data_IF_259909659900
#
_entry.id   IF_259909659900
#
_cell.length_a   1.000
_cell.length_b   1.000
_cell.length_c   1.000
_cell.angle_alpha   90.00
_cell.angle_beta   90.00
_cell.angle_gamma   90.00
#
_symmetry.space_group_name_H-M   'P 1'
#
loop_
_entity.id
_entity.type
_entity.pdbx_description
1 polymer ?
#
# COMPACT_ATOMS: atom_id res chain seq x y z
N UNK A 1 21.67 15.38 -28.72
CA UNK A 1 22.15 16.58 -29.09
C UNK A 1 21.02 17.24 -28.40
N UNK A 2 22.06 18.49 -27.74
CA UNK A 2 21.71 19.75 -26.82
C UNK A 2 21.21 21.10 -27.53
N UNK A 3 20.20 20.87 -28.97
CA UNK A 3 20.01 22.17 -29.47
C UNK A 3 19.85 23.18 -28.62
N UNK A 4 20.09 24.31 -28.71
CA UNK A 4 19.94 25.67 -28.24
C UNK A 4 18.49 26.29 -28.37
N UNK A 5 17.66 26.19 -27.03
CA UNK A 5 16.61 26.85 -26.83
C UNK A 5 16.12 27.71 -28.15
N UNK A 6 15.44 27.85 -29.15
CA UNK A 6 14.96 29.17 -29.52
C UNK A 6 15.09 30.22 -29.30
N UNK A 7 15.42 30.75 -29.92
CA UNK A 7 15.31 32.89 -29.07
C UNK A 7 13.78 32.85 -28.97
N UNK A 8 13.05 32.54 -29.59
CA UNK A 8 11.11 32.89 -29.32
C UNK A 8 11.28 32.15 -27.96
N UNK A 9 11.23 31.21 -27.74
CA UNK A 9 11.19 30.22 -26.35
C UNK A 9 11.61 31.04 -25.71
N UNK A 10 13.14 31.57 -25.26
CA UNK A 10 14.07 32.24 -24.30
C UNK A 10 12.98 33.14 -24.10
N UNK A 11 12.37 33.59 -24.55
CA UNK A 11 11.95 35.36 -24.79
C UNK A 11 10.85 34.86 -24.10
N UNK A 12 9.39 34.05 -24.48
CA UNK A 12 8.34 33.66 -23.87
C UNK A 12 8.35 33.16 -22.20
N UNK A 13 9.70 32.60 -22.24
CA UNK A 13 9.30 32.34 -20.60
C UNK A 13 9.77 32.70 -19.70
N UNK A 14 8.55 32.96 -19.26
CA UNK A 14 8.25 34.20 -17.74
C UNK A 14 8.80 33.32 -16.82
N UNK A 15 9.19 31.97 -16.82
CA UNK A 15 9.45 31.73 -15.37
C UNK A 15 11.07 32.18 -14.50
N UNK A 16 10.66 32.28 -13.22
CA UNK A 16 11.91 32.31 -12.78
C UNK A 16 13.53 31.34 -12.63
N UNK A 17 14.23 31.52 -11.97
CA UNK A 17 15.39 30.74 -12.34
C UNK A 17 15.52 29.31 -11.09
N UNK A 18 14.48 30.14 -10.04
CA UNK A 18 14.60 28.77 -9.36
C UNK A 18 13.51 27.63 -9.82
N UNK A 19 12.07 28.04 -10.35
CA UNK A 19 11.31 27.72 -11.58
C UNK A 19 12.07 26.40 -12.43
N UNK A 20 12.99 27.38 -13.18
CA UNK A 20 14.02 26.49 -14.24
C UNK A 20 14.31 24.91 -13.66
N UNK A 21 15.31 25.82 -12.59
CA UNK A 21 16.22 24.58 -12.23
C UNK A 21 15.45 23.54 -11.53
N UNK A 22 14.00 23.77 -10.71
CA UNK A 22 13.03 22.70 -10.15
C UNK A 22 12.22 22.17 -11.01
N UNK A 23 11.89 22.68 -12.53
CA UNK A 23 11.65 21.94 -13.27
C UNK A 23 12.78 21.23 -14.20
N UNK A 24 14.04 21.03 -14.20
CA UNK A 24 14.69 20.66 -14.61
C UNK A 24 15.60 19.29 -13.83
N UNK A 25 15.33 19.95 -12.12
CA UNK A 25 15.09 18.67 -11.41
C UNK A 25 14.31 17.38 -11.43
N UNK A 26 13.27 18.12 -11.63
CA UNK A 26 11.62 17.51 -11.97
C UNK A 26 12.02 16.28 -13.20
N UNK A 27 12.48 16.94 -14.09
CA UNK A 27 12.31 16.68 -15.13
C UNK A 27 13.28 15.13 -15.58
N UNK A 28 14.80 15.90 -14.65
CA UNK A 28 15.92 14.05 -14.27
C UNK A 28 15.20 13.55 -13.74
N UNK A 29 14.94 13.41 -12.49
CA UNK A 29 14.13 12.70 -11.99
C UNK A 29 13.33 11.46 -12.21
N UNK A 30 12.55 12.26 -13.15
CA UNK A 30 10.97 11.51 -13.67
C UNK A 30 11.81 10.74 -15.33
N UNK A 31 13.05 10.99 -15.83
CA UNK A 31 13.86 10.37 -17.01
C UNK A 31 14.37 9.66 -16.22
N UNK A 32 15.23 9.12 -14.77
CA UNK A 32 15.55 8.45 -14.02
C UNK A 32 14.72 7.39 -13.79
N UNK A 33 13.73 7.62 -13.04
CA UNK A 33 12.83 6.87 -12.84
C UNK A 33 12.16 5.63 -13.45
N UNK A 34 11.89 6.94 -14.88
CA UNK A 34 11.11 5.86 -16.21
C UNK A 34 12.53 5.04 -17.12
N UNK A 35 13.63 5.00 -16.77
CA UNK A 35 14.85 4.31 -17.42
C UNK A 35 14.30 2.92 -17.04
N UNK A 36 13.94 2.02 -15.82
CA UNK A 36 13.79 1.38 -15.51
C UNK A 36 15.17 0.76 -15.05
N UNK A 37 16.32 1.59 -14.84
CA UNK A 37 17.41 0.88 -14.59
C UNK A 37 17.41 0.56 -13.25
N UNK A 38 16.39 1.55 -12.27
CA UNK A 38 16.67 1.57 -10.89
C UNK A 38 16.55 0.20 -10.41
N UNK A 39 17.51 -0.29 -9.31
CA UNK A 39 16.98 -1.09 -8.39
C UNK A 39 15.77 -1.46 -7.82
N UNK A 40 15.58 -2.59 -7.70
CA UNK A 40 14.03 -3.48 -7.03
C UNK A 40 14.22 -2.95 -5.48
N UNK A 41 12.98 -2.66 -4.99
CA UNK A 41 12.65 -2.50 -3.35
C UNK A 41 11.88 -3.16 -2.76
N UNK A 42 11.71 -4.26 -2.54
CA UNK A 42 11.46 -5.39 -1.63
C UNK A 42 10.73 -5.73 -2.88
N UNK A 43 11.22 -6.26 -4.39
CA UNK A 43 10.41 -7.22 -5.24
C UNK A 43 9.21 -6.10 -6.35
N UNK A 44 9.62 -4.77 -6.26
CA UNK A 44 8.87 -4.01 -7.16
C UNK A 44 9.91 -2.83 -7.34
N UNK A 45 9.93 -2.98 -8.59
CA UNK A 45 11.15 -1.34 -9.29
C UNK A 45 9.77 -0.55 -8.38
N UNK A 46 10.74 1.19 -8.17
CA UNK A 46 10.41 2.04 -7.43
C UNK A 46 8.84 2.50 -7.59
N UNK A 47 7.75 1.62 -6.83
CA UNK A 47 6.39 1.82 -7.57
C UNK A 47 6.15 2.50 -5.94
N UNK A 48 5.02 3.68 -6.74
CA UNK A 48 4.74 4.08 -5.27
C UNK A 48 2.84 3.50 -5.70
N UNK A 49 2.87 2.54 -4.36
CA UNK A 49 0.94 2.70 -4.33
C UNK A 49 0.23 3.53 -3.27
N UNK A 50 -0.72 3.52 -4.09
CA UNK A 50 -2.01 4.80 -3.39
C UNK A 50 -2.90 4.09 -3.33
N UNK A 51 -3.97 4.16 -2.45
CA UNK A 51 -5.25 3.48 -2.28
C UNK A 51 -6.17 4.70 -1.74
N UNK A 52 -7.34 4.74 -2.49
CA UNK A 52 -8.64 5.64 -1.99
C UNK A 52 -9.41 5.17 -2.83
N UNK A 53 -11.09 5.20 -2.37
CA UNK A 53 -12.33 4.95 -2.65
C UNK A 53 -12.86 5.23 -4.26
N UNK A 54 -13.54 4.71 -4.56
CA UNK A 54 -14.09 4.56 -5.71
C UNK A 54 -14.70 6.02 -6.42
N UNK A 55 -15.49 6.32 -5.45
CA UNK A 55 -16.43 7.35 -4.96
C UNK A 55 -15.61 8.93 -5.03
N UNK A 56 -14.81 9.05 -4.29
CA UNK A 56 -13.48 9.73 -4.27
C UNK A 56 -12.80 10.01 -5.37
N UNK A 57 -12.52 8.82 -6.51
CA UNK A 57 -12.06 8.93 -7.36
C UNK A 57 -12.50 9.55 -8.65
N UNK A 58 -13.69 8.84 -8.66
CA UNK A 58 -14.69 9.44 -9.78
C UNK A 58 -15.14 10.79 -9.72
N UNK A 59 -15.49 11.06 -7.88
CA UNK A 59 -15.75 12.76 -7.81
C UNK A 59 -14.82 13.67 -8.31
N UNK A 60 -13.53 13.36 -8.41
CA UNK A 60 -11.79 13.75 -8.85
C UNK A 60 -11.52 14.91 -7.04
N UNK A 61 -12.33 14.00 -5.90
CA UNK A 61 -12.07 14.88 -4.60
C UNK A 61 -11.10 13.77 -3.76
N UNK A 62 -11.05 14.46 -2.31
CA UNK A 62 -10.24 13.72 -1.50
C UNK A 62 -9.00 13.61 -1.78
N UNK A 63 -8.10 12.33 -0.89
CA UNK A 63 -6.97 12.36 -0.90
C UNK A 63 -6.68 10.70 -0.80
N UNK A 64 -6.06 10.43 -1.85
CA UNK A 64 -5.33 8.85 -1.21
C UNK A 64 -4.39 9.13 -0.21
N UNK A 65 -4.15 7.73 0.11
CA UNK A 65 -3.01 7.49 1.04
C UNK A 65 -1.95 6.70 0.46
N UNK A 66 -0.75 6.84 0.43
CA UNK A 66 0.31 6.07 -0.21
C UNK A 66 0.59 5.06 1.13
N UNK A 67 1.35 3.83 0.34
CA UNK A 67 1.62 3.01 0.91
C UNK A 67 3.03 3.38 1.81
N UNK A 68 3.36 4.15 2.35
CA UNK A 68 4.28 4.86 3.37
C UNK A 68 3.56 5.85 4.27
N UNK A 69 1.74 5.59 4.16
CA UNK A 69 0.82 6.32 5.17
C UNK A 69 0.79 8.17 4.73
N UNK A 70 1.56 8.57 3.55
CA UNK A 70 1.20 10.13 3.27
C UNK A 70 -0.07 10.46 2.80
N UNK A 71 -0.49 11.28 2.62
CA UNK A 71 -1.82 12.12 1.95
C UNK A 71 -1.47 12.71 0.72
N UNK A 72 -1.63 12.17 -0.65
CA UNK A 72 -1.75 12.68 -1.80
C UNK A 72 -3.17 13.37 -2.19
N UNK A 73 -2.98 14.88 -2.40
CA UNK A 73 -4.79 14.97 -2.79
C UNK A 73 -4.97 14.27 -4.82
N UNK A 74 -6.23 14.24 -4.51
CA UNK A 74 -7.31 13.90 -5.67
C UNK A 74 -6.41 14.46 -6.83
N UNK A 75 -5.86 15.43 -7.48
CA UNK A 75 -5.10 16.00 -8.53
C UNK A 75 -4.04 15.58 -8.61
N UNK A 76 -3.06 15.54 -7.72
CA UNK A 76 -1.80 14.83 -7.59
C UNK A 76 -2.01 13.43 -7.86
N UNK A 77 -2.70 12.68 -7.18
CA UNK A 77 -2.83 11.01 -7.67
C UNK A 77 -3.42 10.87 -8.85
N UNK A 78 -4.39 11.27 -9.61
CA UNK A 78 -5.04 12.01 -10.68
C UNK A 78 -3.36 11.99 -11.73
N UNK A 79 -3.13 12.99 -11.65
CA UNK A 79 -1.59 13.22 -12.36
C UNK A 79 -0.35 12.32 -12.15
N UNK A 80 -0.34 11.75 -11.25
CA UNK A 80 0.77 10.84 -11.01
C UNK A 80 0.18 9.26 -11.75
N UNK A 81 -0.93 8.78 -11.99
CA UNK A 81 -1.50 7.85 -12.27
C UNK A 81 -1.47 8.10 -13.96
N UNK A 82 -1.64 9.80 -14.67
CA UNK A 82 -1.51 9.58 -16.32
C UNK A 82 -0.31 9.08 -16.55
N UNK A 83 0.52 8.93 -16.30
CA UNK A 83 2.08 8.05 -16.44
C UNK A 83 2.55 6.65 -15.61
N UNK A 84 1.39 6.47 -14.78
CA UNK A 84 1.70 4.69 -14.12
C UNK A 84 1.28 3.70 -14.90
N UNK A 85 1.89 2.29 -14.85
CA UNK A 85 1.88 1.26 -14.79
C UNK A 85 0.28 0.87 -13.92
N UNK A 86 -0.95 1.06 -14.63
CA UNK A 86 -1.98 0.66 -13.74
C UNK A 86 -2.35 -0.62 -13.51
N UNK A 87 -2.57 -1.02 -12.19
CA UNK A 87 -2.91 -2.41 -11.55
C UNK A 87 -4.41 -1.79 -11.05
N UNK A 88 -5.56 -2.35 -11.50
CA UNK A 88 -7.25 -2.67 -10.81
C UNK A 88 -6.80 -3.48 -9.49
N UNK A 89 -6.74 -3.02 -8.87
CA UNK A 89 -7.22 -4.28 -7.31
C UNK A 89 -8.72 -3.91 -6.96
N UNK A 90 -9.34 -5.54 -7.11
CA UNK A 90 -10.83 -5.20 -6.81
C UNK A 90 -11.02 -6.12 -5.46
N UNK A 91 -11.75 -5.75 -4.39
CA UNK A 91 -11.97 -6.21 -3.41
C UNK A 91 -13.59 -6.38 -3.24
N UNK A 92 -14.33 -7.81 -2.83
CA UNK A 92 -15.49 -7.52 -1.98
C UNK A 92 -15.27 -7.39 -0.87
N UNK A 93 -15.92 -5.91 0.08
CA UNK A 93 -15.41 -5.31 1.19
C UNK A 93 -14.20 -5.46 1.49
N UNK A 94 -13.22 -6.51 2.18
CA UNK A 94 -11.73 -6.62 2.70
C UNK A 94 -11.23 -7.05 1.78
N UNK A 95 -11.90 -8.08 1.51
CA UNK A 95 -11.50 -9.34 0.91
C UNK A 95 -10.83 -9.39 -0.69
N UNK A 96 -9.54 -9.65 -1.21
CA UNK A 96 -9.29 -9.98 -2.46
C UNK A 96 -10.13 -10.98 -3.34
N UNK A 97 -10.23 -10.93 -4.49
CA UNK A 97 -10.86 -11.91 -4.93
C UNK A 97 -10.39 -13.12 -5.21
N UNK A 98 -9.14 -12.76 -5.49
CA UNK A 98 -8.50 -14.50 -5.66
C UNK A 98 -6.75 -13.90 -6.24
N UNK A 99 -5.35 -14.23 -5.94
CA UNK A 99 -4.49 -14.68 -6.79
C UNK A 99 -3.72 -15.52 -6.02
N UNK A 100 -3.05 -16.40 -6.20
CA UNK A 100 -2.31 -17.54 -5.79
C UNK A 100 -0.86 -17.49 -6.43
N UNK A 101 0.14 -18.36 -6.18
CA UNK A 101 1.67 -18.16 -6.40
C UNK A 101 1.95 -19.57 -5.66
N UNK A 102 2.68 -20.43 -6.59
CA UNK A 102 3.72 -21.68 -5.86
C UNK A 102 5.17 -21.29 -5.04
N UNK A 103 5.45 -20.20 -5.20
CA UNK A 103 6.64 -19.82 -4.82
C UNK A 103 6.47 -19.18 -3.20
N UNK A 104 7.46 -19.02 -2.41
CA UNK A 104 7.30 -18.76 -0.65
C UNK A 104 7.06 -17.43 -0.43
N UNK A 105 7.91 -16.33 -1.73
CA UNK A 105 7.90 -15.04 -1.63
C UNK A 105 6.27 -14.76 -2.26
N UNK A 106 6.19 -13.39 -2.02
CA UNK A 106 4.63 -13.00 -2.14
C UNK A 106 4.92 -12.39 -4.09
N UNK A 107 4.24 -12.73 -5.02
CA UNK A 107 4.12 -12.20 -6.05
C UNK A 107 4.38 -10.53 -5.83
N UNK A 108 4.57 -9.85 -6.72
CA UNK A 108 4.47 -8.00 -7.08
C UNK A 108 3.04 -7.85 -6.87
N UNK A 109 1.82 -8.79 -7.46
CA UNK A 109 0.81 -8.31 -7.88
C UNK A 109 -0.14 -8.61 -6.17
N UNK A 110 0.19 -9.69 -5.22
CA UNK A 110 -0.09 -10.07 -3.77
C UNK A 110 0.35 -8.91 -2.86
N UNK A 111 1.97 -8.39 -3.06
CA UNK A 111 2.30 -7.31 -2.65
C UNK A 111 1.42 -5.97 -2.50
N UNK A 112 1.46 -5.72 -4.25
CA UNK A 112 0.08 -4.63 -4.05
C UNK A 112 -1.01 -4.52 -3.62
N UNK A 113 -1.55 -5.62 -3.61
CA UNK A 113 -3.05 -6.33 -2.98
C UNK A 113 -3.22 -6.28 -1.74
N UNK A 114 -1.86 -6.37 -0.67
CA UNK A 114 -1.73 -6.50 0.80
C UNK A 114 -1.73 -4.48 0.87
N UNK A 115 -0.36 -4.01 0.01
CA UNK A 115 -0.54 -2.79 0.23
C UNK A 115 -2.23 -2.18 0.60
N UNK A 116 -2.42 -2.26 -0.59
CA UNK A 116 -4.28 -1.62 -0.63
C UNK A 116 -5.12 -1.79 0.32
N UNK A 117 -5.05 -3.47 0.63
CA UNK A 117 -5.94 -4.10 1.65
C UNK A 117 -5.11 -3.82 3.31
N UNK A 118 -4.10 -3.87 3.34
CA UNK A 118 -3.72 -3.97 5.05
C UNK A 118 -2.97 -2.19 5.28
N UNK A 119 -2.75 -1.57 4.52
CA UNK A 119 -2.08 -0.33 4.49
C UNK A 119 -0.74 0.14 5.50
N UNK A 120 -0.88 -1.15 6.28
CA UNK A 120 0.39 -1.23 7.06
C UNK A 120 0.28 -2.41 8.01
N UNK A 121 1.32 -2.17 8.74
CA UNK A 121 1.43 -3.73 9.84
C UNK A 121 -0.25 -4.02 10.30
N UNK A 122 -0.20 -5.27 10.39
CA UNK A 122 -1.92 -5.61 10.86
C UNK A 122 -1.71 -5.85 12.62
N UNK A 123 -0.63 -5.88 12.96
CA UNK A 123 -0.42 -6.49 14.43
C UNK A 123 -1.43 -4.70 14.80
N UNK A 124 -2.60 -5.23 16.40
CA UNK A 124 -3.24 -4.21 16.88
C UNK A 124 -2.24 -3.27 17.35
N UNK A 125 -2.55 -1.79 17.29
CA UNK A 125 -1.68 -0.93 17.80
C UNK A 125 -0.67 -0.61 16.94
N UNK A 126 0.29 -1.15 15.64
CA UNK A 126 1.43 -0.81 15.87
C UNK A 126 0.58 0.19 14.10
N UNK A 127 1.76 1.10 13.88
CA UNK A 127 1.47 2.10 13.40
C UNK A 127 2.64 2.19 12.28
N UNK A 128 3.40 0.91 11.91
CA UNK A 128 4.41 0.68 10.67
C UNK A 128 3.62 0.79 9.62
N UNK A 129 4.42 1.42 8.72
CA UNK A 129 3.61 1.95 7.59
C UNK A 129 3.77 0.18 6.56
N UNK A 130 3.05 0.11 5.40
CA UNK A 130 3.20 -1.12 4.47
C UNK A 130 4.64 -0.96 3.63
N UNK A 131 5.57 0.05 3.35
CA UNK A 131 6.58 0.61 2.95
C UNK A 131 7.47 -0.55 4.08
N UNK A 132 7.46 -0.69 5.21
CA UNK A 132 8.12 -1.07 6.09
C UNK A 132 7.61 -2.30 6.79
N UNK A 133 6.63 -3.00 6.08
CA UNK A 133 6.41 -4.41 6.06
C UNK A 133 6.44 -5.17 5.33
N UNK A 134 6.37 -6.40 5.72
CA UNK A 134 7.02 -7.90 5.07
C UNK A 134 5.58 -8.70 5.34
N UNK A 135 5.40 -9.20 3.99
CA UNK A 135 4.29 -10.28 3.70
C UNK A 135 5.06 -11.53 4.84
N UNK A 136 3.64 -11.63 5.62
CA UNK A 136 3.44 -12.54 6.61
C UNK A 136 2.46 -13.53 6.11
N UNK A 137 2.74 -14.97 6.16
CA UNK A 137 1.78 -16.24 5.79
C UNK A 137 0.89 -15.95 7.28
N UNK A 138 -0.16 -16.08 7.21
CA UNK A 138 -1.50 -16.13 8.06
C UNK A 138 -1.05 -17.89 9.09
N UNK A 139 -1.01 -18.64 7.87
CA UNK A 139 -0.88 -19.99 8.38
C UNK A 139 0.78 -20.51 7.32
N UNK A 140 1.62 -20.92 8.69
CA UNK A 140 2.72 -21.30 8.21
C UNK A 140 3.27 -22.07 6.38
N UNK A 141 3.93 -21.05 5.29
CA UNK A 141 3.78 -21.46 4.37
C UNK A 141 4.42 -23.25 4.17
N UNK A 142 4.92 -23.56 5.51
CA UNK A 142 5.88 -24.93 4.93
C UNK A 142 4.69 -26.09 5.57
N UNK A 143 3.36 -25.11 6.24
CA UNK A 143 2.12 -26.43 6.19
C UNK A 143 1.48 -26.24 4.45
N UNK A 144 0.67 -24.97 4.23
CA UNK A 144 0.48 -25.06 3.14
C UNK A 144 0.96 -25.31 1.64
N UNK A 145 2.33 -25.18 1.65
CA UNK A 145 2.99 -25.09 0.38
C UNK A 145 2.00 -23.83 -0.45
N UNK A 146 1.93 -22.86 -0.21
CA UNK A 146 1.14 -21.89 -0.88
C UNK A 146 1.08 -20.59 -0.98
N UNK A 147 1.49 -19.50 -1.46
CA UNK A 147 1.19 -18.57 -1.02
C UNK A 147 0.18 -18.22 -1.59
N UNK A 148 -1.16 -18.14 -0.61
CA UNK A 148 -2.81 -17.79 -1.49
C UNK A 148 -2.82 -15.93 -0.59
N UNK A 149 -2.96 -14.85 -1.24
CA UNK A 149 -3.30 -13.80 -0.55
C UNK A 149 -4.54 -13.53 0.51
N UNK A 150 -5.64 -14.69 0.07
CA UNK A 150 -6.16 -14.68 1.34
C UNK A 150 -5.76 -15.13 2.95
N UNK A 151 -4.65 -15.92 2.85
CA UNK A 151 -3.88 -16.08 4.01
C UNK A 151 -2.34 -15.22 4.01
N UNK A 152 -2.59 -14.37 3.74
CA UNK A 152 -1.27 -13.48 3.55
C UNK A 152 -1.64 -12.03 4.69
N UNK A 153 -1.06 -11.20 5.47
CA UNK A 153 -0.93 -9.73 5.64
C UNK A 153 0.06 -9.34 5.60
N UNK A 154 0.42 -7.68 6.30
CA UNK A 154 1.20 -7.42 6.39
C UNK A 154 2.15 -7.57 7.87
N UNK A 155 2.94 -7.80 7.91
CA UNK A 155 4.22 -7.20 9.42
C UNK A 155 5.29 -6.61 9.03
N UNK A 156 5.36 -5.78 10.27
CA UNK A 156 6.79 -5.23 10.66
C UNK A 156 7.72 -6.41 10.89
N UNK A 157 8.96 -6.05 10.98
CA UNK A 157 10.07 -6.86 10.99
C UNK A 157 9.94 -7.14 12.86
N UNK A 158 9.65 -6.16 13.36
CA UNK A 158 9.24 -6.76 15.33
C UNK A 158 8.06 -7.61 15.13
N UNK A 159 7.04 -7.27 14.61
CA UNK A 159 6.12 -7.49 14.79
C UNK A 159 5.94 -8.97 14.03
N UNK A 160 6.65 -9.37 13.03
CA UNK A 160 7.02 -10.49 12.43
C UNK A 160 6.69 -11.82 13.25
N UNK A 161 8.39 -11.26 13.83
CA UNK A 161 9.08 -12.05 14.37
C UNK A 161 8.76 -12.37 16.10
N UNK A 162 7.20 -11.99 16.10
CA UNK A 162 6.31 -12.59 17.00
C UNK A 162 5.85 -13.32 17.31
N UNK A 163 5.38 -14.40 16.25
CA UNK A 163 5.26 -15.22 15.94
C UNK A 163 6.24 -16.70 16.30
N UNK A 164 7.54 -16.52 16.57
CA UNK A 164 8.67 -17.14 17.18
C UNK A 164 8.45 -16.75 18.84
N UNK A 165 7.38 -16.19 19.38
CA UNK A 165 7.08 -15.68 20.56
C UNK A 165 6.03 -16.28 20.65
N UNK A 166 5.23 -17.17 20.63
CA UNK A 166 4.43 -17.90 20.61
C UNK A 166 2.82 -16.94 20.15
N UNK A 167 3.18 -15.89 19.64
CA UNK A 167 1.60 -15.06 18.97
C UNK A 167 1.58 -15.71 17.55
N UNK A 168 0.16 -16.12 17.65
CA UNK A 168 -1.14 -16.82 16.52
C UNK A 168 -1.26 -15.36 15.74
N UNK A 169 -1.57 -15.82 14.26
CA UNK A 169 -2.33 -14.98 13.59
C UNK A 169 -3.48 -15.75 13.13
N UNK A 170 -4.72 -15.37 12.88
CA UNK A 170 -5.88 -16.13 12.03
C UNK A 170 -6.49 -15.21 11.24
N UNK A 171 -6.85 -15.63 9.73
CA UNK A 171 -8.01 -14.69 9.14
C UNK A 171 -9.56 -15.14 10.30
N UNK A 172 -10.28 -14.16 10.00
CA UNK A 172 -11.59 -13.56 10.58
C UNK A 172 -12.34 -13.67 9.67
N UNK A 173 -13.96 -14.08 9.87
CA UNK A 173 -14.75 -14.15 8.54
C UNK A 173 -14.93 -13.21 7.49
N UNK A 174 -14.76 -11.53 8.02
CA UNK A 174 -14.45 -10.12 7.23
C UNK A 174 -12.92 -10.52 6.43
N UNK A 175 -11.78 -11.05 6.54
CA UNK A 175 -10.68 -11.17 5.97
C UNK A 175 -9.79 -10.35 6.85
N UNK A 176 -10.09 -9.66 8.30
CA UNK A 176 -9.50 -9.20 8.71
C UNK A 176 -7.60 -10.28 9.31
N UNK A 177 -6.89 -9.83 9.48
CA UNK A 177 -6.01 -10.17 10.44
C UNK A 177 -6.25 -10.10 11.91
N UNK A 178 -6.45 -11.04 12.63
CA UNK A 178 -6.70 -10.95 14.30
C UNK A 178 -5.31 -12.04 14.42
N UNK A 179 -4.27 -11.05 15.59
CA UNK A 179 -3.18 -11.47 16.38
C UNK A 179 -3.84 -11.85 17.71
N UNK A 180 -3.07 -13.29 17.92
CA UNK A 180 -3.77 -13.88 18.81
C UNK A 180 -2.48 -13.99 20.33
N UNK A 181 -2.16 -13.50 21.06
CA UNK A 181 -1.11 -13.36 21.89
C UNK A 181 -1.10 -14.87 22.84
N UNK A 182 -0.23 -15.56 23.39
CA UNK A 182 0.38 -16.32 23.91
C UNK A 182 -0.67 -15.67 25.17
N UNK A 183 -0.94 -17.19 26.19
CA UNK A 183 -2.14 -16.89 27.47
C UNK A 183 -1.59 -16.09 28.14
N UNK A 184 -0.57 -16.64 28.44
CA UNK A 184 0.13 -15.51 29.60
C UNK A 184 0.08 -14.05 29.84
N UNK A 185 0.01 -13.48 28.30
CA UNK A 185 -0.37 -12.07 27.50
C UNK A 185 -1.50 -11.49 26.96
N UNK A 186 -2.18 -12.55 27.02
CA UNK A 186 -3.85 -12.02 27.10
C UNK A 186 -5.08 -11.87 28.06
N UNK A 187 -5.01 -10.71 27.92
CA UNK A 187 -5.78 -9.71 28.45
C UNK A 187 -6.81 -9.04 27.84
N UNK A 188 -7.31 -9.83 26.92
CA UNK A 188 -8.56 -9.10 26.50
C UNK A 188 -8.37 -7.89 25.64
N UNK A 189 -7.13 -7.57 25.17
CA UNK A 189 -6.95 -6.57 24.09
C UNK A 189 -7.47 -6.65 22.88
N UNK A 190 -7.58 -5.74 21.82
CA UNK A 190 -7.77 -5.50 20.16
C UNK A 190 -7.07 -6.87 19.84
N UNK A 191 -7.44 -7.32 18.96
CA UNK A 191 -7.17 -8.75 18.19
C UNK A 191 -6.60 -7.90 16.63
N UNK A 192 -7.56 -6.83 16.05
CA UNK A 192 -7.29 -6.17 14.70
C UNK A 192 -6.92 -4.93 14.84
N UNK A 193 -5.87 -5.05 13.48
CA UNK A 193 -5.69 -2.91 13.64
C UNK A 193 -6.08 -2.25 13.09
N UNK A 194 -6.92 -1.17 13.57
CA UNK A 194 -7.78 -0.07 13.02
C UNK A 194 -7.14 0.79 13.08
N UNK A 195 -5.64 0.96 12.60
CA UNK A 195 -4.86 2.44 12.66
C UNK A 195 -4.77 2.64 11.29
N UNK A 196 -4.48 1.79 10.70
CA UNK A 196 -4.29 2.44 9.38
C UNK A 196 -5.95 2.61 8.06
N UNK A 197 -6.88 1.72 9.05
CA UNK A 197 -8.19 2.03 8.51
C UNK A 197 -9.64 2.84 9.32
N UNK A 198 -9.07 4.35 9.45
CA UNK A 198 -9.86 4.87 10.73
C UNK A 198 -11.34 4.73 10.07
N UNK A 199 -11.85 4.65 8.57
CA UNK A 199 -12.78 4.56 8.48
C UNK A 199 -13.68 3.88 8.73
N UNK A 200 -13.24 2.80 9.34
CA UNK A 200 -13.50 1.01 10.06
C UNK A 200 -13.74 1.63 11.36
N UNK A 201 -13.77 2.57 11.99
CA UNK A 201 -13.93 3.03 13.32
C UNK A 201 -15.41 3.90 13.51
N UNK A 202 -15.34 4.78 12.42
CA UNK A 202 -16.71 6.02 12.41
C UNK A 202 -17.71 5.49 11.93
N UNK A 203 -17.38 4.52 10.85
CA UNK A 203 -18.68 3.78 9.92
C UNK A 203 -19.92 2.73 10.87
N UNK A 204 -19.54 2.47 12.16
CA UNK A 204 -19.77 0.68 12.38
C UNK A 204 -20.85 1.62 12.74
N UNK A 205 -21.59 2.54 12.38
CA UNK A 205 -22.85 3.02 13.35
C UNK A 205 -23.84 2.81 12.41
N UNK A 206 -23.90 2.21 11.33
CA UNK A 206 -25.10 2.20 10.17
C UNK A 206 -25.17 1.12 9.54
N UNK A 207 -24.45 -0.25 10.04
CA UNK A 207 -24.45 -1.57 9.14
C UNK A 207 -25.13 -2.59 10.28
N UNK A 208 -25.64 -2.45 11.35
CA UNK A 208 -26.36 -2.90 11.89
C UNK A 208 -27.92 -3.04 11.81
N UNK A 209 -28.15 -3.00 10.79
CA UNK A 209 -29.52 -3.58 10.34
C UNK A 209 -29.82 -4.84 9.60
N UNK A 210 -30.94 -5.64 10.58
CA UNK A 210 -30.69 -6.96 9.38
C UNK A 210 -31.73 -6.89 8.33
N UNK A 211 -31.84 -7.00 7.17
CA UNK A 211 -32.12 -7.20 5.85
C UNK A 211 -32.80 -8.75 6.24
#
# INVERSE_FOLDING_TARGET
>A
MDDTPDADAVRRDTRSQAQRHHDGLLAGLRGLLASGELGQHRGLPVTVVVSTTLKELEAATGKGVTGGGSRVPMSDLIRMASNAHHYLALFDGAKPLALYHTKRLASPAQRIMLYAKDRGCSRPGCDAPAYHSEVHHVTPWTTTHRTDINDLTLACGPDNRLVEKGWKTRKNAHGDTEWLPPPHLDHGQPRINRYHHPAKILCEQDDDEPH
#
